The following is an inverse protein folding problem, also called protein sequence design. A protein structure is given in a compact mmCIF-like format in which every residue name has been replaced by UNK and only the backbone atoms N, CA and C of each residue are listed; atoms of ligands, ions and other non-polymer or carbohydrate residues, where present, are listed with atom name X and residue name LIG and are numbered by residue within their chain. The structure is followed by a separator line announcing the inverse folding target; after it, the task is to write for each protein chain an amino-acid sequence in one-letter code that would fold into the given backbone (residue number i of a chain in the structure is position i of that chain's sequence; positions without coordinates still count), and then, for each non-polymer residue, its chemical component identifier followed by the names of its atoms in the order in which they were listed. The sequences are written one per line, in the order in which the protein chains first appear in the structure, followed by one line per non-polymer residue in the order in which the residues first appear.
data_IF_685499725649
#
_entry.id   IF_685499725649
#
_cell.length_a   1.000
_cell.length_b   1.000
_cell.length_c   1.000
_cell.angle_alpha   90.00
_cell.angle_beta   90.00
_cell.angle_gamma   90.00
#
_symmetry.space_group_name_H-M   'P 1'
#
loop_
_entity.id
_entity.type
_entity.pdbx_description
1 polymer ?
#
# COMPACT_ATOMS: atom_id res chain seq x y z
N UNK A 1 -1.21 13.17 -24.45
CA UNK A 1 0.19 12.76 -23.89
C UNK A 1 -0.01 11.91 -22.56
N UNK A 2 0.35 10.90 -22.05
CA UNK A 2 0.39 9.75 -21.53
C UNK A 2 1.26 10.33 -19.45
N UNK A 3 0.73 10.37 -18.91
CA UNK A 3 0.84 10.90 -17.38
C UNK A 3 1.92 9.68 -16.83
N UNK A 4 3.05 9.99 -16.55
CA UNK A 4 3.63 8.83 -15.16
C UNK A 4 2.68 8.19 -14.59
N UNK A 5 2.63 6.90 -14.82
CA UNK A 5 2.16 5.92 -13.42
C UNK A 5 3.46 4.81 -12.63
N UNK A 6 3.03 5.13 -11.51
CA UNK A 6 4.42 4.37 -10.73
C UNK A 6 3.78 2.73 -9.40
N UNK A 7 4.19 1.81 -9.82
CA UNK A 7 4.35 1.23 -9.03
C UNK A 7 5.65 1.05 -7.78
N UNK A 8 5.41 1.38 -6.52
CA UNK A 8 6.29 0.72 -5.33
C UNK A 8 6.04 -0.62 -5.15
N UNK A 9 6.94 -1.54 -5.58
CA UNK A 9 6.87 -2.82 -5.27
C UNK A 9 6.85 -3.44 -3.96
N UNK A 10 6.77 -4.58 -3.52
CA UNK A 10 6.81 -5.03 -1.71
C UNK A 10 8.02 -4.79 -1.58
N UNK A 11 9.16 -4.97 -2.09
CA UNK A 11 10.39 -4.86 -2.03
C UNK A 11 10.77 -3.50 -1.43
N UNK A 12 10.15 -2.22 -2.34
CA UNK A 12 10.57 -1.03 -2.04
C UNK A 12 10.00 -0.54 -0.51
N UNK A 13 9.07 -1.41 -0.22
CA UNK A 13 8.57 -0.98 0.76
C UNK A 13 9.30 -1.05 2.15
N UNK A 14 9.15 -0.58 3.30
CA UNK A 14 9.36 -0.61 5.16
C UNK A 14 8.49 -1.29 5.50
N UNK A 15 8.47 -2.85 5.45
CA UNK A 15 8.02 -3.41 6.21
C UNK A 15 8.42 -4.55 7.72
N UNK A 16 7.52 -4.07 8.88
CA UNK A 16 8.38 -4.50 10.06
C UNK A 16 7.99 -5.82 9.91
N UNK A 17 9.26 -6.85 10.42
CA UNK A 17 9.67 -7.83 10.66
C UNK A 17 9.66 -8.62 9.26
N UNK A 18 9.72 -7.79 8.27
CA UNK A 18 9.93 -8.80 6.87
C UNK A 18 10.88 -9.44 6.91
N UNK A 19 11.86 -9.18 7.49
CA UNK A 19 12.83 -10.03 7.66
C UNK A 19 12.62 -11.65 8.13
N UNK A 20 11.82 -11.91 8.87
CA UNK A 20 11.99 -13.20 9.61
C UNK A 20 10.57 -13.64 8.92
N UNK A 21 10.72 -15.46 8.79
CA UNK A 21 9.92 -15.85 7.75
C UNK A 21 8.77 -16.48 8.89
N UNK A 22 9.05 -16.41 9.96
CA UNK A 22 7.67 -16.72 11.30
C UNK A 22 6.57 -15.60 11.15
N UNK A 23 6.86 -14.11 10.60
CA UNK A 23 6.15 -13.18 10.39
C UNK A 23 5.48 -12.86 9.01
N UNK A 24 6.25 -13.14 8.10
CA UNK A 24 6.38 -12.45 6.35
C UNK A 24 7.54 -13.24 5.44
N UNK A 25 6.06 -13.67 4.55
CA UNK A 25 7.20 -14.80 3.26
C UNK A 25 6.86 -13.89 2.09
N UNK A 26 8.08 -14.03 1.60
CA UNK A 26 7.94 -13.29 0.28
C UNK A 26 7.88 -14.45 -0.92
N UNK A 27 6.72 -13.70 -1.43
CA UNK A 27 5.60 -14.65 -2.97
C UNK A 27 6.36 -14.37 -4.29
N UNK A 28 6.60 -15.15 -5.10
CA UNK A 28 6.77 -15.10 -6.91
C UNK A 28 5.36 -14.77 -7.37
N UNK A 29 4.84 -13.55 -7.48
CA UNK A 29 4.03 -13.91 -8.44
C UNK A 29 4.45 -13.41 -10.19
N UNK A 30 3.66 -14.04 -10.58
CA UNK A 30 4.09 -14.39 -12.60
C UNK A 30 3.03 -12.93 -12.57
N UNK A 31 3.15 -11.81 -13.19
CA UNK A 31 2.29 -11.32 -13.98
C UNK A 31 1.84 -11.27 -15.72
N UNK A 32 1.15 -10.57 -15.90
CA UNK A 32 0.24 -10.79 -17.32
C UNK A 32 2.04 -11.03 -18.64
N UNK A 33 3.14 -9.89 -17.86
CA UNK A 33 4.32 -9.73 -18.94
C UNK A 33 5.27 -10.53 -18.24
N UNK A 34 5.26 -11.83 -17.73
CA UNK A 34 5.48 -13.23 -17.54
C UNK A 34 6.91 -12.67 -16.75
N UNK A 35 6.73 -11.32 -16.07
CA UNK A 35 7.79 -10.80 -15.28
C UNK A 35 7.66 -11.69 -13.76
N UNK A 36 8.28 -11.66 -13.04
CA UNK A 36 8.09 -12.59 -11.61
C UNK A 36 8.68 -11.07 -10.65
N UNK A 37 7.16 -11.00 -10.12
CA UNK A 37 6.82 -10.01 -9.02
C UNK A 37 7.47 -10.59 -7.61
N UNK A 38 8.11 -9.78 -6.80
CA UNK A 38 7.82 -10.30 -5.09
C UNK A 38 7.10 -9.80 -4.44
N UNK A 39 5.76 -9.90 -3.55
CA UNK A 39 4.66 -10.00 -2.80
C UNK A 39 5.24 -10.71 -1.22
N UNK A 40 4.99 -9.50 -0.92
CA UNK A 40 4.78 -10.20 0.81
C UNK A 40 3.83 -10.51 1.69
N UNK A 41 3.74 -11.79 1.88
CA UNK A 41 2.55 -12.56 2.15
C UNK A 41 3.13 -12.34 3.80
N UNK A 42 1.69 -12.02 4.54
CA UNK A 42 1.69 -11.72 6.03
C UNK A 42 1.79 -13.43 6.64
N UNK A 43 2.46 -13.97 7.45
CA UNK A 43 2.01 -14.93 8.10
C UNK A 43 1.06 -14.78 8.80
N UNK A 44 1.64 -14.40 9.85
CA UNK A 44 0.93 -14.22 11.48
C UNK A 44 1.56 -12.18 12.15
N UNK A 45 0.94 -11.37 12.25
CA UNK A 45 1.69 -10.37 13.27
C UNK A 45 0.26 -9.85 14.11
N UNK A 46 0.77 -9.41 15.46
CA UNK A 46 0.47 -8.84 16.50
C UNK A 46 0.10 -7.05 16.05
N UNK A 47 1.33 -6.51 15.91
CA UNK A 47 1.84 -5.20 14.95
C UNK A 47 1.88 -5.62 13.43
N UNK A 48 0.88 -4.83 13.09
CA UNK A 48 0.71 -4.59 11.24
C UNK A 48 1.76 -3.20 10.92
N UNK A 49 2.39 -3.00 10.39
CA UNK A 49 2.85 -1.58 10.26
C UNK A 49 4.15 -1.44 8.38
N UNK A 50 3.66 -1.49 7.92
CA UNK A 50 4.33 -0.76 6.60
C UNK A 50 4.38 0.65 6.12
N UNK A 51 5.34 0.90 5.20
CA UNK A 51 5.42 2.19 4.72
C UNK A 51 6.16 2.11 3.83
N UNK A 52 5.89 3.49 2.76
CA UNK A 52 6.72 3.26 1.57
C UNK A 52 6.69 4.83 1.60
N UNK A 53 8.18 5.18 0.49
CA UNK A 53 8.32 6.61 0.31
C UNK A 53 8.06 7.11 -0.84
N UNK A 54 7.91 8.17 -1.70
CA UNK A 54 8.08 8.55 -3.14
C UNK A 54 8.60 9.77 -3.44
N UNK A 55 9.10 9.98 -4.24
CA UNK A 55 9.45 11.52 -4.53
C UNK A 55 9.18 12.27 -5.71
N UNK A 56 8.01 12.65 -5.53
CA UNK A 56 7.06 13.60 -6.17
C UNK A 56 7.42 13.85 -7.31
N UNK A 57 8.65 14.68 -7.60
CA UNK A 57 9.56 15.03 -8.92
C UNK A 57 9.75 14.21 -10.19
N UNK A 58 9.53 12.48 -9.70
CA UNK A 58 9.02 11.54 -10.78
C UNK A 58 7.62 12.04 -11.32
N UNK A 59 6.55 12.25 -10.72
CA UNK A 59 5.40 12.69 -11.17
C UNK A 59 4.95 13.93 -12.82
N UNK A 60 4.23 13.63 -13.31
CA UNK A 60 3.95 14.31 -14.26
C UNK A 60 3.22 15.63 -13.19
N UNK A 61 3.74 16.93 -13.69
CA UNK A 61 3.16 18.29 -12.95
C UNK A 61 2.09 18.54 -13.29
N UNK A 62 0.98 19.87 -12.81
CA UNK A 62 -0.40 19.89 -12.45
C UNK A 62 -1.47 18.74 -12.94
N UNK A 63 -0.87 17.50 -12.03
CA UNK A 63 -1.70 16.28 -12.42
C UNK A 63 -2.35 16.01 -10.95
N UNK A 64 -3.60 15.74 -11.44
CA UNK A 64 -4.15 14.92 -9.84
C UNK A 64 -3.48 13.39 -9.84
N UNK A 65 -2.91 13.02 -8.77
CA UNK A 65 -2.62 11.56 -8.43
C UNK A 65 -3.46 10.76 -7.51
N UNK A 66 -3.86 10.02 -7.28
CA UNK A 66 -4.65 8.89 -6.54
C UNK A 66 -3.49 7.50 -5.83
N UNK A 67 -3.21 7.52 -4.93
CA UNK A 67 -2.58 6.61 -3.92
C UNK A 67 -2.94 5.50 -3.14
N UNK A 68 -2.42 4.20 -3.94
CA UNK A 68 -3.79 2.99 -3.38
C UNK A 68 -2.22 1.97 -2.99
N UNK A 69 -3.06 0.63 -1.62
CA UNK A 69 -1.83 0.07 -1.73
C UNK A 69 -2.43 -1.43 -2.60
N UNK A 70 -2.46 -1.92 -3.42
CA UNK A 70 -2.28 -3.18 -3.92
C UNK A 70 -2.29 -4.36 -3.34
N UNK A 71 -2.90 -4.64 -2.71
CA UNK A 71 -3.26 -6.03 -2.25
C UNK A 71 -4.43 -7.55 -2.25
N UNK A 72 -3.98 -8.45 -1.72
CA UNK A 72 -5.08 -9.50 -1.22
C UNK A 72 -5.23 -9.87 -0.60
N UNK A 73 -6.55 -10.61 0.11
CA UNK A 73 -6.55 -11.20 1.15
C UNK A 73 -7.01 -13.01 0.85
N UNK A 74 -6.15 -13.47 1.71
CA UNK A 74 -6.73 -15.35 1.19
C UNK A 74 -8.01 -15.51 2.20
N UNK A 75 -8.46 -16.79 1.55
CA UNK A 75 -9.62 -17.54 2.03
C UNK A 75 -8.76 -17.72 3.79
N UNK A 76 -8.11 -18.42 3.87
CA UNK A 76 -7.77 -18.17 5.08
C UNK A 76 -7.23 -16.82 6.05
N UNK A 77 -7.58 -15.82 5.24
CA UNK A 77 -6.77 -14.65 6.44
C UNK A 77 -7.95 -14.72 7.48
N UNK A 78 -7.12 -14.43 9.13
CA UNK A 78 -7.97 -14.13 10.13
C UNK A 78 -7.27 -12.75 10.94
N UNK A 79 -7.72 -12.36 11.65
CA UNK A 79 -7.69 -11.35 12.87
C UNK A 79 -8.35 -9.80 12.27
N UNK A 80 -8.48 -9.93 11.33
CA UNK A 80 -8.97 -8.49 10.94
C UNK A 80 -9.95 -7.60 11.28
N UNK A 81 -10.66 -8.45 12.63
CA UNK A 81 -11.77 -7.83 13.45
C UNK A 81 -11.06 -6.42 13.62
N UNK A 82 -10.33 -5.65 14.00
CA UNK A 82 -10.10 -4.63 13.36
C UNK A 82 -9.61 -3.47 12.55
N UNK A 83 -10.03 -2.45 12.02
CA UNK A 83 -9.62 -1.83 10.49
C UNK A 83 -8.04 -1.58 11.11
N UNK A 84 -7.88 -1.54 9.77
CA UNK A 84 -6.43 -0.81 9.32
C UNK A 84 -6.34 0.33 9.23
N UNK A 85 -5.80 0.95 9.36
CA UNK A 85 -5.28 2.92 9.73
C UNK A 85 -4.43 2.56 7.88
N UNK A 86 -5.16 3.25 7.34
CA UNK A 86 -4.10 3.93 5.67
C UNK A 86 -3.56 5.38 5.69
N UNK A 87 -2.79 5.76 5.87
CA UNK A 87 -2.32 7.15 5.89
C UNK A 87 -1.37 7.75 4.47
N UNK A 88 -1.61 9.22 4.35
CA UNK A 88 -1.13 9.51 3.06
C UNK A 88 -0.53 10.80 3.66
N UNK A 89 0.82 11.22 3.86
CA UNK A 89 2.05 12.46 4.68
C UNK A 89 2.26 13.06 3.41
N UNK A 90 1.48 13.98 3.30
CA UNK A 90 2.51 15.24 2.15
C UNK A 90 3.51 16.49 2.11
N UNK A 91 4.34 16.20 1.24
CA UNK A 91 5.33 17.31 1.24
C UNK A 91 5.36 18.72 1.88
N UNK A 92 3.89 19.70 1.91
CA UNK A 92 3.22 20.61 2.49
C UNK A 92 3.02 20.10 4.06
N UNK A 93 2.77 19.32 4.98
CA UNK A 93 3.23 18.99 6.15
C UNK A 93 1.34 18.43 6.45
N UNK A 94 0.52 18.55 5.43
CA UNK A 94 -0.81 18.05 5.02
C UNK A 94 -0.68 16.42 5.22
N UNK A 95 -1.99 15.61 6.13
CA UNK A 95 -2.06 14.10 6.18
C UNK A 95 -3.31 14.07 5.93
N UNK A 96 -3.83 12.90 5.31
CA UNK A 96 -4.67 12.40 4.91
C UNK A 96 -4.81 10.52 5.64
N UNK A 97 -5.87 10.56 6.23
CA UNK A 97 -5.75 9.13 7.15
C UNK A 97 -7.55 8.61 7.03
N UNK A 98 -7.27 7.39 6.95
CA UNK A 98 -8.74 6.67 7.01
C UNK A 98 -8.58 5.55 7.80
N UNK A 99 -9.96 5.00 8.59
CA UNK A 99 -10.27 3.73 8.44
C UNK A 99 -10.29 2.66 7.21
N UNK A 100 -9.68 1.02 7.32
CA UNK A 100 -10.13 0.66 6.15
C UNK A 100 -10.55 -1.15 6.83
N UNK A 101 -12.05 -1.56 6.60
CA UNK A 101 -12.54 -2.82 7.10
C UNK A 101 -11.95 -3.72 6.28
N UNK A 102 -10.65 -4.57 6.73
CA UNK A 102 -10.38 -5.89 6.13
C UNK A 102 -11.19 -7.14 5.68
N UNK A 103 -12.83 -6.69 6.93
CA UNK A 103 -13.11 -8.38 6.63
C UNK A 103 -14.42 -7.90 6.07
N UNK A 104 -14.92 -6.73 4.98
CA UNK A 104 -15.60 -6.75 3.96
C UNK A 104 -15.32 -6.87 2.77
N UNK A 105 -14.07 -7.18 2.29
CA UNK A 105 -13.12 -6.60 1.33
C UNK A 105 -13.26 -8.38 0.44
N UNK A 106 -13.21 -8.31 -0.68
CA UNK A 106 -12.94 -9.64 -1.34
C UNK A 106 -11.82 -10.45 -0.95
N UNK A 107 -11.70 -11.74 -0.86
CA UNK A 107 -11.21 -13.03 -0.72
C UNK A 107 -10.63 -13.68 -1.70
N UNK A 108 -9.03 -14.05 -2.19
CA UNK A 108 -8.59 -14.60 -3.17
C UNK A 108 -8.50 -13.61 -4.54
N UNK A 109 -8.50 -12.19 -4.34
CA UNK A 109 -8.80 -11.34 -5.37
C UNK A 109 -8.03 -10.24 -4.68
N UNK A 110 -6.99 -9.22 -6.04
CA UNK A 110 -5.94 -8.36 -5.99
C UNK A 110 -7.49 -7.46 -6.28
N UNK A 111 -6.76 -6.24 -5.08
CA UNK A 111 -7.75 -5.06 -4.60
C UNK A 111 -7.40 -4.01 -4.42
N UNK A 112 -7.83 -2.84 -4.74
CA UNK A 112 -6.75 -1.59 -4.13
C UNK A 112 -7.89 -0.64 -3.34
N UNK A 113 -6.44 -0.38 -2.31
CA UNK A 113 -7.05 0.30 -0.57
C UNK A 113 -6.46 1.34 -1.37
N UNK A 114 -7.69 2.90 -1.55
CA UNK A 114 -7.19 4.01 -1.80
C UNK A 114 -7.10 4.69 -0.35
N UNK A 115 -5.37 5.01 -0.26
CA UNK A 115 -5.20 6.11 0.83
C UNK A 115 -5.63 7.43 0.88
N UNK A 116 -5.34 7.97 -0.52
CA UNK A 116 -4.99 9.30 -0.49
C UNK A 116 -4.86 9.84 -1.95
N UNK A 117 -5.25 11.57 -2.15
CA UNK A 117 -5.05 12.01 -3.62
C UNK A 117 -4.45 13.39 -3.00
N UNK A 118 -3.49 13.64 -4.57
CA UNK A 118 -3.00 14.77 -4.40
C UNK A 118 -2.88 15.89 -5.78
N UNK A 119 -2.59 16.80 -5.75
CA UNK A 119 -2.13 17.30 -6.59
C UNK A 119 -0.82 17.49 -7.00
N UNK A 120 -0.03 17.41 -8.18
CA UNK A 120 1.50 18.34 -8.43
C UNK A 120 1.36 19.58 -8.23
N UNK A 121 2.45 20.12 -7.84
CA UNK A 121 2.63 21.37 -7.63
C UNK A 121 3.79 22.07 -7.20
N UNK A 122 4.49 23.22 -6.95
CA UNK A 122 5.70 23.66 -6.92
C UNK A 122 5.89 23.46 -5.01
N UNK A 123 4.94 23.74 -4.67
CA UNK A 123 4.44 23.46 -3.02
C UNK A 123 4.39 21.82 -2.43
N UNK A 124 4.24 20.96 -3.31
CA UNK A 124 4.07 19.84 -3.41
C UNK A 124 5.52 18.91 -3.35
N UNK A 125 6.64 19.17 -3.63
CA UNK A 125 8.06 18.38 -4.12
C UNK A 125 8.36 18.06 -3.14
N UNK A 126 8.27 17.28 -2.99
CA UNK A 126 9.22 16.30 -1.51
C UNK A 126 9.02 15.02 -1.56
N UNK A 127 9.04 14.53 -0.77
CA UNK A 127 8.56 12.90 -0.75
C UNK A 127 7.22 12.94 -0.25
N UNK A 128 6.34 12.06 -0.64
CA UNK A 128 5.29 11.78 0.11
C UNK A 128 5.57 10.41 0.85
N UNK A 129 4.70 10.08 2.07
CA UNK A 129 4.86 9.07 3.02
C UNK A 129 3.89 8.18 2.70
N UNK A 130 3.61 7.34 2.91
CA UNK A 130 2.40 6.16 2.47
C UNK A 130 2.67 5.21 3.68
N UNK A 131 1.36 5.15 4.33
CA UNK A 131 1.61 4.10 5.26
C UNK A 131 -0.04 3.00 5.50
N UNK A 132 0.16 1.48 6.39
CA UNK A 132 -0.63 0.92 6.54
C UNK A 132 -0.06 0.06 7.72
N UNK A 133 -0.92 0.33 9.17
CA UNK A 133 -0.66 0.09 10.17
C UNK A 133 -2.00 -0.18 11.01
N UNK A 134 -1.57 -1.27 11.81
CA UNK A 134 -3.03 -1.56 12.81
C UNK A 134 -2.00 -2.45 13.79
N UNK A 135 -1.80 -1.82 15.18
CA UNK A 135 -1.58 -2.42 16.35
C UNK A 135 -1.99 -1.91 18.03
N UNK A 136 -3.05 -1.31 17.88
CA UNK A 136 -4.04 -1.17 18.95
C UNK A 136 -4.53 -1.93 19.72
N UNK A 137 -5.07 -3.43 18.63
CA UNK A 137 -5.63 -4.43 19.24
C UNK A 137 -4.85 -5.27 19.75
N UNK A 138 -3.93 -5.64 19.81
CA UNK A 138 -2.81 -6.52 20.14
C UNK A 138 -3.26 -8.31 19.22
N UNK A 139 -3.68 -8.16 18.37
CA UNK A 139 -4.99 -9.26 17.82
C UNK A 139 -3.80 -9.55 16.62
N UNK A 140 -3.54 -10.56 16.86
CA UNK A 140 -2.62 -11.29 15.60
C UNK A 140 -4.08 -11.53 14.82
N UNK A 141 -2.81 -11.34 13.54
CA UNK A 141 -3.69 -11.70 12.30
C UNK A 141 -2.53 -11.87 11.07
N UNK A 142 -3.10 -12.60 10.17
CA UNK A 142 -2.76 -13.34 9.06
C UNK A 142 -3.31 -13.56 7.75
N UNK A 143 -2.89 -13.78 6.53
CA UNK A 143 -3.24 -13.97 5.31
C UNK A 143 -3.44 -12.80 4.19
N UNK A 144 -2.59 -11.34 4.34
CA UNK A 144 -2.94 -10.65 3.93
C UNK A 144 -1.21 -10.67 2.73
N UNK A 145 -1.87 -10.21 1.42
CA UNK A 145 -0.47 -10.31 0.63
C UNK A 145 -0.30 -8.78 -0.28
N UNK A 146 1.19 -7.90 0.14
CA UNK A 146 1.12 -6.97 -0.19
C UNK A 146 1.69 -6.81 -1.61
N UNK A 147 1.44 -6.38 -2.40
CA UNK A 147 2.03 -6.75 -4.05
C UNK A 147 2.43 -4.91 -3.99
N UNK A 148 1.95 -3.87 -3.21
CA UNK A 148 2.95 -3.07 -3.68
C UNK A 148 1.70 -1.79 -3.13
N UNK A 149 2.56 -0.72 -3.92
CA UNK A 149 1.83 0.83 -3.51
C UNK A 149 1.76 1.26 -5.21
N UNK A 150 0.38 1.69 -5.16
CA UNK A 150 -0.13 2.15 -6.62
C UNK A 150 -0.02 3.57 -6.63
N UNK A 151 0.55 4.92 -7.60
CA UNK A 151 0.46 6.23 -8.16
C UNK A 151 0.40 6.36 -9.14
N UNK A 152 -1.04 7.02 -9.21
CA UNK A 152 -1.51 6.90 -10.65
C UNK A 152 -2.04 8.09 -11.40
N UNK A 153 -2.06 8.87 -12.53
CA UNK A 153 -2.60 10.16 -12.40
C UNK A 153 -4.67 9.74 -12.18
N UNK A 154 -4.94 10.43 -11.51
CA UNK A 154 -6.52 10.21 -11.71
C UNK A 154 -6.97 11.15 -12.92
N UNK A 155 -8.13 10.63 -13.63
CA UNK A 155 -8.60 11.26 -14.39
C UNK A 155 -9.81 11.87 -14.06
N UNK A 156 -9.61 13.32 -13.96
CA UNK A 156 -11.21 13.81 -13.75
C UNK A 156 -11.93 13.97 -15.28
N UNK A 157 -13.12 13.28 -15.20
CA UNK A 157 -13.97 13.75 -16.27
C UNK A 157 -14.53 15.11 -16.16
#
# INVERSE_FOLDING_TARGET
MGKNCFMLYARDLSITWSENNNYWIWRQLKDASEESIETAELVNVCWLEVHGKFDTKKLSPASLYEVTFVVMLKCTAHGWKIPVNVALNLPDGSKQERKVSMLQQPKEQWMEIPVGEFRTSPEMLGEIQVSMYEFDGGKWKGGLIIKGVKIQPKTTC
#
